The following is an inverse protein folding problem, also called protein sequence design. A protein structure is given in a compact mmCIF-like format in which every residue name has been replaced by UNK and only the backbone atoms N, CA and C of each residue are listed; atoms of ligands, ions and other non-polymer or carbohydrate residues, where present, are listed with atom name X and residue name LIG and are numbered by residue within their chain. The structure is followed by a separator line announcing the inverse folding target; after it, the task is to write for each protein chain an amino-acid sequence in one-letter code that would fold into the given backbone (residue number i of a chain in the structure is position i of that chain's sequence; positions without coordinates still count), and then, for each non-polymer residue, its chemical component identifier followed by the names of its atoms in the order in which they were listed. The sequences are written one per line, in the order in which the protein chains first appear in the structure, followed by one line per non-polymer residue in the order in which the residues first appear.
data_IF_896673398570
#
_entry.id   IF_896673398570
#
_cell.length_a   1.000
_cell.length_b   1.000
_cell.length_c   1.000
_cell.angle_alpha   90.00
_cell.angle_beta   90.00
_cell.angle_gamma   90.00
#
_symmetry.space_group_name_H-M   'P 1'
#
loop_
_entity.id
_entity.type
_entity.pdbx_description
1 polymer ?
#
# COMPACT_ATOMS: atom_id res chain seq x y z
N UNK A 1 0.77 -8.93 -2.42
CA UNK A 1 2.18 -8.52 -1.86
C UNK A 1 1.95 -7.51 -1.09
N UNK A 2 2.67 -7.07 -0.12
CA UNK A 2 2.72 -6.31 1.03
C UNK A 2 4.07 -5.72 1.02
N UNK A 3 4.13 -4.65 1.16
CA UNK A 3 5.29 -3.20 1.40
C UNK A 3 5.28 -2.61 2.60
N UNK A 4 6.38 -3.07 2.86
CA UNK A 4 6.46 -2.70 4.85
C UNK A 4 5.51 -3.38 5.47
N UNK A 5 5.63 -4.50 6.28
CA UNK A 5 4.97 -5.91 6.72
C UNK A 5 5.27 -5.41 8.38
N UNK A 6 4.53 -6.00 8.67
CA UNK A 6 4.19 -6.52 10.16
C UNK A 6 2.60 -7.15 10.77
N UNK A 7 1.91 -5.91 11.66
CA UNK A 7 0.49 -6.54 12.27
C UNK A 7 -0.47 -6.43 10.93
N UNK A 8 -0.38 -5.51 9.93
CA UNK A 8 -1.16 -6.15 8.58
C UNK A 8 -1.23 -7.19 8.49
N UNK A 9 0.29 -7.78 8.05
CA UNK A 9 0.58 -9.27 7.96
C UNK A 9 0.07 -10.50 8.30
N UNK A 10 -0.25 -10.34 9.98
CA UNK A 10 -1.00 -11.00 10.77
C UNK A 10 -2.20 -11.04 10.47
N UNK A 11 -2.85 -9.82 10.32
CA UNK A 11 -4.22 -9.53 10.32
C UNK A 11 -4.62 -10.56 8.98
N UNK A 12 -4.27 -9.88 7.79
CA UNK A 12 -4.31 -10.75 6.45
C UNK A 12 -4.50 -12.01 6.62
N UNK A 13 -2.81 -12.92 7.25
CA UNK A 13 -3.23 -14.01 7.38
C UNK A 13 -3.82 -14.83 8.75
N UNK A 14 -4.53 -14.23 9.44
CA UNK A 14 -5.28 -14.56 10.40
C UNK A 14 -6.88 -14.71 9.12
N UNK A 15 -6.99 -13.84 8.39
CA UNK A 15 -8.36 -13.92 8.02
C UNK A 15 -8.03 -14.57 6.79
N UNK A 16 -6.94 -15.37 6.16
CA UNK A 16 -6.98 -16.91 5.27
C UNK A 16 -6.75 -17.64 5.71
N UNK A 17 -6.35 -17.47 6.73
CA UNK A 17 -6.88 -19.08 7.86
C UNK A 17 -8.66 -19.29 8.31
N UNK A 18 -9.04 -18.15 8.80
CA UNK A 18 -10.27 -18.29 9.04
C UNK A 18 -11.39 -18.73 7.25
N UNK A 19 -11.00 -17.92 6.69
CA UNK A 19 -12.09 -18.23 5.58
C UNK A 19 -11.65 -19.05 4.53
N UNK A 20 -10.27 -20.07 5.15
CA UNK A 20 -9.76 -20.85 4.06
C UNK A 20 -9.24 -20.36 2.71
N UNK A 21 -8.88 -19.51 2.19
CA UNK A 21 -8.64 -18.73 1.31
C UNK A 21 -7.49 -19.72 0.45
N UNK A 22 -7.10 -19.40 -0.56
CA UNK A 22 -6.07 -20.20 -1.56
C UNK A 22 -5.10 -18.88 -1.89
N UNK A 23 -5.17 -18.11 -0.99
CA UNK A 23 -4.30 -17.06 -1.19
C UNK A 23 -2.85 -16.64 -0.47
N UNK A 24 -1.54 -16.21 -0.82
CA UNK A 24 -0.60 -16.47 -0.80
C UNK A 24 -0.12 -14.50 -0.43
N UNK A 25 0.60 -14.92 0.34
CA UNK A 25 1.54 -13.30 1.28
C UNK A 25 2.73 -13.51 0.68
N UNK A 26 3.56 -12.67 0.47
CA UNK A 26 4.73 -12.21 -0.27
C UNK A 26 5.10 -10.51 0.68
N UNK A 27 5.48 -10.82 1.34
CA UNK A 27 6.23 -9.91 2.34
C UNK A 27 7.75 -9.19 1.36
N UNK A 28 7.66 -7.83 1.12
CA UNK A 28 8.94 -6.58 1.12
C UNK A 28 8.90 -5.40 1.98
N UNK A 29 10.15 -6.14 2.89
CA UNK A 29 10.34 -5.26 3.94
C UNK A 29 11.67 -5.73 4.29
N UNK A 30 12.74 -4.98 4.62
CA UNK A 30 14.00 -4.65 5.05
C UNK A 30 14.19 -5.24 6.36
N UNK A 31 12.85 -4.94 7.28
CA UNK A 31 13.35 -4.76 8.78
C UNK A 31 11.75 -4.67 8.91
N UNK A 32 10.96 -5.71 9.38
CA UNK A 32 9.95 -5.81 9.75
C UNK A 32 9.35 -5.15 10.84
N UNK A 33 7.91 -5.11 11.04
CA UNK A 33 8.03 -4.12 12.88
C UNK A 33 7.22 -5.37 13.47
N UNK A 34 7.51 -6.67 12.78
CA UNK A 34 6.78 -7.48 13.66
C UNK A 34 7.79 -9.27 13.06
N UNK A 35 7.77 -10.01 13.73
CA UNK A 35 8.19 -11.47 13.25
C UNK A 35 6.99 -12.04 12.26
N UNK A 36 7.30 -12.22 11.25
CA UNK A 36 6.02 -12.23 10.05
C UNK A 36 6.97 -13.23 9.09
N UNK A 37 8.54 -13.60 9.32
CA UNK A 37 8.95 -14.29 8.55
C UNK A 37 8.14 -16.30 8.31
N UNK A 38 7.61 -16.42 9.31
CA UNK A 38 6.72 -17.95 9.83
C UNK A 38 5.42 -17.82 8.83
N UNK A 39 5.25 -16.72 8.46
CA UNK A 39 3.43 -16.54 8.56
C UNK A 39 3.11 -15.79 7.35
N UNK A 40 4.03 -15.33 6.55
CA UNK A 40 4.21 -14.36 4.79
C UNK A 40 4.87 -16.05 4.08
N UNK A 41 4.86 -16.37 3.04
CA UNK A 41 4.84 -17.30 2.60
C UNK A 41 5.76 -16.99 1.19
N UNK A 42 5.96 -15.49 0.96
CA UNK A 42 7.66 -15.47 0.86
C UNK A 42 8.07 -14.40 1.51
N UNK A 43 9.14 -13.94 1.68
CA UNK A 43 9.89 -12.71 2.21
C UNK A 43 11.13 -11.98 1.46
N UNK A 44 10.86 -11.42 1.28
CA UNK A 44 12.18 -10.30 0.46
C UNK A 44 12.69 -9.38 1.30
N UNK A 45 14.20 -9.58 2.17
CA UNK A 45 14.44 -8.64 2.94
C UNK A 45 15.16 -7.44 2.50
N UNK A 46 14.58 -7.12 1.82
CA UNK A 46 15.80 -5.65 0.73
C UNK A 46 14.61 -4.41 0.57
N UNK A 47 15.18 -3.28 0.69
CA UNK A 47 14.42 -1.71 0.40
C UNK A 47 13.87 -1.79 -1.07
N UNK A 48 13.06 -0.96 -0.96
CA UNK A 48 12.18 -1.69 -2.27
C UNK A 48 12.92 -1.23 -3.72
N UNK A 49 14.10 0.23 -3.62
CA UNK A 49 14.32 0.56 -4.25
C UNK A 49 15.56 0.00 -5.16
N UNK A 50 15.97 -1.22 -4.36
CA UNK A 50 17.10 -1.98 -4.33
C UNK A 50 16.23 -3.33 -5.42
N UNK A 51 15.61 -3.55 -5.35
CA UNK A 51 14.75 -4.83 -6.29
C UNK A 51 14.78 -4.16 -7.25
N UNK A 52 14.74 -5.91 -8.44
CA UNK A 52 14.03 -5.52 -9.63
C UNK A 52 12.92 -5.62 -9.75
N UNK A 53 12.04 -4.82 -10.05
CA UNK A 53 10.61 -4.50 -9.94
C UNK A 53 9.71 -5.15 -10.76
N UNK A 54 10.46 -5.94 -11.90
CA UNK A 54 9.37 -6.81 -12.66
C UNK A 54 8.59 -7.89 -11.72
N UNK A 55 9.04 -8.25 -10.81
CA UNK A 55 7.92 -8.71 -9.56
C UNK A 55 6.77 -8.46 -9.12
N UNK A 56 6.63 -7.11 -9.55
CA UNK A 56 5.10 -6.82 -9.17
C UNK A 56 4.12 -6.94 -11.07
N UNK A 57 4.89 -7.03 -11.71
CA UNK A 57 4.11 -7.61 -13.00
C UNK A 57 3.44 -8.78 -12.88
N UNK A 58 3.87 -9.54 -12.09
CA UNK A 58 3.62 -10.88 -11.93
C UNK A 58 2.20 -10.62 -11.10
N UNK A 59 1.64 -9.66 -10.39
CA UNK A 59 0.19 -9.19 -10.14
C UNK A 59 -0.52 -8.89 -11.40
N UNK A 60 -1.80 -9.82 -10.84
CA UNK A 60 -2.80 -9.87 -12.13
C UNK A 60 -4.10 -9.27 -11.26
N UNK A 61 -5.11 -9.86 -12.21
CA UNK A 61 -6.72 -9.48 -11.39
C UNK A 61 -6.92 -10.17 -10.51
N UNK A 62 -7.68 -9.22 -9.50
CA UNK A 62 -7.92 -9.54 -7.80
C UNK A 62 -6.77 -10.17 -7.05
N UNK A 63 -5.34 -10.03 -7.37
CA UNK A 63 -4.35 -9.37 -6.71
C UNK A 63 -4.45 -8.25 -6.19
N UNK A 64 -3.91 -7.81 -4.53
CA UNK A 64 -3.22 -6.92 -3.95
C UNK A 64 -1.72 -6.80 -4.11
N UNK A 65 -1.82 -5.47 -4.32
CA UNK A 65 -0.83 -4.56 -3.50
C UNK A 65 -1.58 -3.67 -2.55
N UNK A 66 -0.10 -4.40 -1.42
CA UNK A 66 -0.48 -3.24 -0.22
C UNK A 66 0.75 -2.54 0.09
N UNK A 67 0.18 -1.07 0.22
CA UNK A 67 2.04 -0.09 0.47
C UNK A 67 1.85 0.30 1.73
N UNK A 68 2.63 0.18 2.53
CA UNK A 68 2.40 0.68 4.45
C UNK A 68 4.02 0.80 4.30
N UNK A 69 4.97 1.39 3.69
CA UNK A 69 6.38 1.65 3.37
C UNK A 69 6.92 2.64 4.18
N UNK A 70 7.04 3.59 3.78
CA UNK A 70 8.69 4.69 4.40
C UNK A 70 7.26 5.86 4.70
N UNK A 71 6.27 5.99 3.84
CA UNK A 71 6.06 7.51 3.62
C UNK A 71 6.48 8.70 3.31
N UNK A 72 7.84 8.51 3.06
CA UNK A 72 8.71 9.77 2.43
C UNK A 72 8.37 10.19 0.75
N UNK A 73 8.53 11.04 0.54
CA UNK A 73 8.90 11.27 -0.93
C UNK A 73 10.53 12.03 -0.89
N UNK A 74 11.22 11.50 -1.13
CA UNK A 74 12.87 11.62 -1.24
C UNK A 74 13.28 11.20 -2.20
N UNK A 75 13.75 11.50 -3.20
CA UNK A 75 15.10 11.32 -4.49
C UNK A 75 15.16 9.83 -3.99
N UNK A 76 14.44 8.71 -4.71
CA UNK A 76 14.57 7.07 -4.68
C UNK A 76 14.70 6.79 -3.70
N UNK A 77 13.37 7.35 -2.72
CA UNK A 77 12.62 6.67 -1.67
C UNK A 77 11.60 5.56 -2.43
N UNK A 78 11.18 4.53 -1.73
CA UNK A 78 10.11 3.80 -1.58
C UNK A 78 8.87 4.49 -2.52
N UNK A 79 8.45 5.37 -1.51
CA UNK A 79 7.41 6.13 -1.76
C UNK A 79 7.62 6.77 -3.13
N UNK A 80 9.04 7.66 -3.93
CA UNK A 80 9.05 8.01 -5.17
C UNK A 80 8.82 6.42 -6.29
N UNK A 81 9.41 5.57 -5.99
CA UNK A 81 9.76 4.37 -6.57
C UNK A 81 8.31 3.72 -7.25
N UNK A 82 7.69 3.86 -6.26
CA UNK A 82 5.91 3.09 -5.84
C UNK A 82 5.16 3.77 -7.00
N UNK A 83 5.37 5.31 -7.22
CA UNK A 83 4.58 5.81 -7.42
C UNK A 83 4.63 6.21 -9.13
N UNK A 84 6.08 6.32 -9.42
CA UNK A 84 6.71 6.86 -10.94
C UNK A 84 7.35 5.46 -11.29
N UNK A 85 6.97 4.15 -11.06
CA UNK A 85 7.90 2.93 -11.44
C UNK A 85 7.20 1.74 -11.04
N UNK A 86 6.35 1.48 -9.82
CA UNK A 86 5.76 0.56 -9.91
C UNK A 86 4.17 0.38 -10.44
N UNK A 87 3.12 1.35 -9.94
CA UNK A 87 1.96 1.79 -10.53
C UNK A 87 1.83 1.83 -11.57
N UNK A 88 2.75 2.47 -12.46
CA UNK A 88 2.44 2.48 -14.08
C UNK A 88 2.50 0.92 -14.61
N UNK A 89 3.51 -0.23 -13.86
CA UNK A 89 3.94 -1.19 -14.71
C UNK A 89 2.80 -2.37 -14.16
N UNK A 90 2.02 -2.43 -13.19
CA UNK A 90 0.92 -3.16 -12.86
C UNK A 90 -0.14 -3.22 -14.18
N UNK A 91 -0.86 -5.16 -13.73
CA UNK A 91 -1.59 -5.19 -14.59
C UNK A 91 -3.13 -4.30 -14.12
N UNK A 92 -4.09 -4.69 -15.42
CA UNK A 92 -5.42 -4.08 -14.99
C UNK A 92 -5.93 -4.82 -13.61
N UNK A 93 -7.15 -4.13 -13.19
CA UNK A 93 -7.60 -5.19 -11.85
C UNK A 93 -6.71 -5.36 -10.60
N UNK A 94 -5.74 -5.35 -10.56
CA UNK A 94 -4.46 -5.04 -9.39
C UNK A 94 -5.31 -4.20 -8.43
N UNK A 95 -5.71 -4.76 -7.37
CA UNK A 95 -6.14 -4.61 -6.21
C UNK A 95 -4.82 -3.44 -5.20
N UNK A 96 -4.96 -1.93 -5.06
CA UNK A 96 -3.82 -1.32 -4.61
C UNK A 96 -4.63 -0.47 -3.34
N UNK A 97 -3.70 -0.74 -2.44
CA UNK A 97 -3.99 -0.31 -1.13
C UNK A 97 -3.01 1.01 -0.66
N UNK A 98 -3.23 1.93 -0.38
CA UNK A 98 -2.13 2.80 0.04
C UNK A 98 -2.74 3.36 1.27
N UNK A 99 -1.78 3.03 3.00
CA UNK A 99 -1.49 3.37 3.88
C UNK A 99 -1.47 4.96 4.34
N UNK A 100 -2.09 5.15 4.96
CA UNK A 100 -2.05 6.42 5.78
C UNK A 100 -2.00 8.08 5.03
N UNK A 101 -3.35 7.98 4.05
CA UNK A 101 -3.60 8.68 3.11
C UNK A 101 -5.19 9.15 4.04
N UNK A 102 -5.15 10.82 3.89
CA UNK A 102 -6.35 11.67 4.42
C UNK A 102 -7.02 12.57 3.62
N UNK A 103 -6.69 12.27 2.10
CA UNK A 103 -7.51 12.74 0.68
C UNK A 103 -8.80 12.63 1.39
N UNK A 104 -10.07 13.60 1.07
CA UNK A 104 -9.15 14.97 0.24
C UNK A 104 -9.29 16.12 1.07
N UNK A 105 -8.51 15.58 2.70
CA UNK A 105 -7.77 16.75 3.64
C UNK A 105 -7.06 16.28 3.69
N UNK A 106 -5.96 17.16 4.32
CA UNK A 106 -4.36 17.22 5.28
C UNK A 106 -4.22 16.33 5.56
N UNK A 107 -2.70 16.09 6.32
CA UNK A 107 -2.59 15.43 7.38
C UNK A 107 -3.33 15.60 8.55
N UNK A 108 -3.66 15.25 10.09
CA UNK A 108 -4.02 15.74 11.00
C UNK A 108 -2.93 16.37 11.55
N UNK A 109 -3.34 17.54 12.47
CA UNK A 109 -2.41 18.42 13.25
C UNK A 109 -2.29 17.04 14.84
N UNK A 110 -0.61 17.56 14.59
CA UNK A 110 0.19 16.19 15.54
C UNK A 110 1.04 15.10 14.83
N UNK A 111 0.59 15.14 13.51
CA UNK A 111 1.37 14.67 12.23
C UNK A 111 2.53 15.20 12.17
N UNK A 112 2.68 16.12 12.21
CA UNK A 112 3.71 17.34 11.19
C UNK A 112 5.28 16.88 12.07
N UNK A 113 5.40 16.30 12.62
CA UNK A 113 6.58 15.89 12.70
C UNK A 113 7.13 14.01 12.28
N UNK A 114 6.01 13.33 11.68
CA UNK A 114 6.24 12.51 10.67
C UNK A 114 6.77 12.65 9.38
N UNK A 115 6.24 14.02 8.76
CA UNK A 115 6.78 14.22 7.23
C UNK A 115 6.57 13.76 6.33
N UNK A 116 5.04 12.85 6.90
CA UNK A 116 4.93 11.73 5.38
C UNK A 116 4.63 13.06 4.42
N UNK A 117 4.21 12.35 3.39
CA UNK A 117 4.40 13.47 1.78
C UNK A 117 3.85 11.97 0.33
N UNK A 118 3.44 11.16 0.85
CA UNK A 118 3.24 10.32 -0.07
C UNK A 118 1.44 10.74 -0.87
N UNK A 119 0.77 11.10 0.26
CA UNK A 119 -0.61 11.84 -0.19
C UNK A 119 -0.46 12.78 -1.37
N UNK A 120 0.67 13.96 -0.96
CA UNK A 120 0.11 14.51 -2.09
C UNK A 120 0.65 14.05 -3.82
N UNK A 121 1.76 13.10 -3.71
CA UNK A 121 2.02 12.18 -4.70
C UNK A 121 0.64 11.76 -5.40
N UNK A 122 0.13 11.17 -4.84
CA UNK A 122 -1.85 10.49 -4.60
C UNK A 122 -2.33 10.90 -5.31
N UNK A 123 -2.48 12.31 -4.59
CA UNK A 123 -3.54 13.49 -5.07
C UNK A 123 -3.26 14.08 -6.05
N UNK A 124 -1.69 14.51 -7.16
CA UNK A 124 -1.33 14.89 -8.05
C UNK A 124 -1.51 13.83 -8.96
N UNK A 125 -1.71 12.76 -8.61
CA UNK A 125 -1.62 11.78 -9.56
C UNK A 125 -3.29 11.30 -9.97
N UNK A 126 -4.29 11.16 -9.06
CA UNK A 126 -5.74 11.83 -8.97
C UNK A 126 -6.14 12.54 -10.12
N UNK A 127 -5.65 13.75 -10.09
CA UNK A 127 -6.00 14.92 -9.97
C UNK A 127 -5.48 15.41 -11.96
N UNK A 128 -4.48 14.62 -12.07
CA UNK A 128 -4.01 14.99 -13.33
C UNK A 128 -4.84 13.71 -14.67
N UNK A 129 -5.82 13.37 -14.12
CA UNK A 129 -7.21 13.59 -14.73
C UNK A 129 -7.39 11.93 -15.51
N UNK A 130 -5.72 10.98 -14.96
CA UNK A 130 -5.81 9.27 -15.29
C UNK A 130 -6.92 8.70 -14.79
N UNK A 131 -7.51 8.64 -15.38
CA UNK A 131 -9.15 7.52 -15.53
C UNK A 131 -8.36 5.69 -15.13
N UNK A 132 -6.77 5.89 -14.43
CA UNK A 132 -6.39 4.40 -14.65
C UNK A 132 -7.10 3.81 -13.34
N UNK A 133 -7.52 4.39 -12.08
CA UNK A 133 -7.82 4.30 -10.57
C UNK A 133 -9.16 4.47 -10.72
N UNK A 134 -9.84 2.85 -10.45
CA UNK A 134 -11.22 2.54 -9.95
C UNK A 134 -11.16 2.76 -8.12
N UNK A 135 -11.24 3.83 -8.18
CA UNK A 135 -11.61 3.84 -6.27
C UNK A 135 -12.96 3.13 -5.66
N UNK A 136 -11.98 2.50 -4.62
CA UNK A 136 -13.29 1.43 -4.19
C UNK A 136 -13.36 1.98 -2.93
N UNK A 137 -12.32 2.14 -1.45
CA UNK A 137 -12.80 2.41 -0.25
C UNK A 137 -11.88 3.62 0.31
N UNK A 138 -12.05 4.79 0.00
CA UNK A 138 -11.44 5.79 0.68
C UNK A 138 -11.36 6.04 2.18
N UNK A 139 -11.03 5.39 3.16
CA UNK A 139 -11.80 4.85 4.32
C UNK A 139 -11.27 6.51 5.20
N UNK A 140 -10.48 7.48 4.98
CA UNK A 140 -10.61 8.56 5.94
C UNK A 140 -11.84 9.43 5.34
N UNK A 141 -11.73 9.41 4.27
CA UNK A 141 -13.04 10.16 3.59
C UNK A 141 -14.51 9.58 4.40
N UNK A 142 -14.82 8.35 3.83
CA UNK A 142 -15.99 7.88 4.63
C UNK A 142 -16.27 8.29 6.22
N UNK A 143 -14.98 8.04 7.02
CA UNK A 143 -15.27 8.25 8.31
C UNK A 143 -15.16 9.56 9.00
N UNK A 144 -15.53 10.78 8.11
CA UNK A 144 -15.62 11.84 8.26
C UNK A 144 -16.87 12.24 7.52
N UNK A 145 -17.32 11.60 6.65
CA UNK A 145 -18.90 11.89 5.55
C UNK A 145 -20.08 11.51 6.64
N UNK A 146 -20.86 12.39 6.94
CA UNK A 146 -21.64 12.08 8.15
C UNK A 146 -22.69 11.34 7.29
N UNK A 147 -23.26 11.27 6.11
CA UNK A 147 -23.94 10.37 5.26
C UNK A 147 -23.27 8.71 5.39
N UNK A 148 -22.28 8.85 5.60
CA UNK A 148 -21.85 7.03 5.01
C UNK A 148 -20.75 6.77 6.18
N UNK A 149 -20.78 7.49 7.81
CA UNK A 149 -20.14 7.08 8.99
C UNK A 149 -20.89 6.08 9.77
N UNK A 150 -20.54 4.86 9.54
CA UNK A 150 -21.16 3.76 10.54
C UNK A 150 -21.81 2.90 9.65
N UNK A 151 -21.55 2.47 8.24
CA UNK A 151 -21.91 2.00 7.57
C UNK A 151 -21.24 0.33 8.00
#
# INVERSE_FOLDING_TARGET
MEIGSGNSTKFAKKAILDHNLETKIISIDPYPRADIDKIADSNIRKRLEDLELSIFEELGENDMLFIDGSHHCFMNSDATVIFLEILPRLKSNVIVQIHDIFLPYDYPPGWENRYYSEQYLLAAYLLAGTKIFNIILPMQYISKDEELEGC
#
